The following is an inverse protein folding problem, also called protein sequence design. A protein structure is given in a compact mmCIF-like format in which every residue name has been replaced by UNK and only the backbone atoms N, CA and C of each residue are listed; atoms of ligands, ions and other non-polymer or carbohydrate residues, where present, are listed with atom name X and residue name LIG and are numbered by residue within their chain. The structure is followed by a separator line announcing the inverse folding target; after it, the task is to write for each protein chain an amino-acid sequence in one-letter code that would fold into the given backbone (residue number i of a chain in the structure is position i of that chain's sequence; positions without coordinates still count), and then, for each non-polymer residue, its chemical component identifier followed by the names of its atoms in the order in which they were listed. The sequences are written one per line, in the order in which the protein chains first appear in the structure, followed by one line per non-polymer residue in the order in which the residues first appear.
data_IF_463885485823
#
_entry.id   IF_463885485823
#
_cell.length_a   1.000
_cell.length_b   1.000
_cell.length_c   1.000
_cell.angle_alpha   90.00
_cell.angle_beta   90.00
_cell.angle_gamma   90.00
#
_symmetry.space_group_name_H-M   'P 1'
#
loop_
_entity.id
_entity.type
_entity.pdbx_description
1 polymer ?
#
# COMPACT_ATOMS: atom_id res chain seq x y z
N UNK A 1 10.22 -18.60 16.74
CA UNK A 1 10.39 -17.45 17.14
C UNK A 1 9.92 -16.20 16.32
N UNK A 2 9.14 -15.36 16.58
CA UNK A 2 8.58 -14.15 16.25
C UNK A 2 10.20 -12.86 16.33
N UNK A 3 9.85 -12.06 15.06
CA UNK A 3 10.77 -11.36 15.04
C UNK A 3 10.50 -10.12 15.85
N UNK A 4 11.60 -9.52 16.68
CA UNK A 4 11.76 -8.03 17.30
C UNK A 4 12.66 -7.30 16.64
N UNK A 5 12.21 -5.88 16.85
CA UNK A 5 12.76 -4.80 15.67
C UNK A 5 12.68 -3.45 16.96
N UNK A 6 13.49 -3.13 17.02
CA UNK A 6 13.97 -1.54 17.78
C UNK A 6 14.34 -0.71 17.22
N UNK A 7 13.72 0.68 16.92
CA UNK A 7 14.55 1.89 16.55
C UNK A 7 14.19 2.83 17.45
N UNK A 8 15.68 3.05 17.48
CA UNK A 8 16.48 3.92 18.51
C UNK A 8 17.32 4.91 17.77
N UNK A 9 17.10 6.29 18.59
CA UNK A 9 17.33 7.12 18.38
C UNK A 9 17.00 8.33 17.90
N UNK A 10 15.79 8.14 16.92
CA UNK A 10 14.87 9.21 16.28
C UNK A 10 13.96 10.08 16.88
N UNK A 11 13.87 11.00 15.97
CA UNK A 11 12.49 11.63 16.48
C UNK A 11 11.39 11.79 15.98
N UNK A 12 10.28 11.34 16.89
CA UNK A 12 9.28 10.20 16.97
C UNK A 12 8.12 11.62 16.90
N UNK A 13 6.81 11.45 15.72
CA UNK A 13 6.13 12.40 15.13
C UNK A 13 4.98 11.21 15.53
N UNK A 14 3.87 11.14 16.63
CA UNK A 14 3.34 10.59 16.83
C UNK A 14 2.03 11.34 17.09
N UNK A 15 1.36 11.95 16.40
CA UNK A 15 0.36 12.87 17.03
C UNK A 15 -1.15 12.62 17.71
N UNK A 16 -1.80 11.49 17.00
CA UNK A 16 -2.70 10.37 17.59
C UNK A 16 -2.31 10.33 19.15
N UNK A 17 -0.83 9.57 19.54
CA UNK A 17 -0.35 9.21 21.23
C UNK A 17 0.14 10.98 21.54
N UNK A 18 0.16 11.40 21.31
CA UNK A 18 0.44 12.36 21.52
C UNK A 18 1.86 12.80 22.06
N UNK A 19 2.75 12.13 20.75
CA UNK A 19 4.15 12.52 20.81
C UNK A 19 4.22 13.26 19.81
N UNK A 20 5.11 14.43 19.72
CA UNK A 20 5.74 15.42 18.76
C UNK A 20 6.87 15.71 19.23
N UNK A 21 7.87 15.37 18.18
CA UNK A 21 9.48 15.73 18.20
C UNK A 21 10.12 14.94 19.43
N UNK A 22 9.80 14.09 20.08
CA UNK A 22 10.29 13.37 21.26
C UNK A 22 11.50 12.39 20.63
N UNK A 23 12.70 12.22 21.13
CA UNK A 23 13.60 10.63 20.88
C UNK A 23 12.79 10.42 21.54
N UNK A 24 12.72 9.04 20.82
CA UNK A 24 11.70 7.97 21.78
C UNK A 24 12.57 6.71 20.96
N UNK A 25 12.51 5.34 21.85
CA UNK A 25 12.46 4.02 20.96
C UNK A 25 11.23 3.75 20.87
N UNK A 26 11.39 2.76 19.68
CA UNK A 26 10.18 2.21 19.28
C UNK A 26 10.02 1.01 19.21
N UNK A 27 9.40 -0.13 20.24
CA UNK A 27 9.66 -1.40 20.10
C UNK A 27 8.56 -2.40 18.81
N UNK A 28 9.08 -2.84 18.52
CA UNK A 28 8.10 -3.90 17.16
C UNK A 28 8.11 -5.33 17.90
N UNK A 29 7.34 -5.92 18.02
CA UNK A 29 7.19 -7.78 18.69
C UNK A 29 6.36 -8.31 17.49
N UNK A 30 6.32 -9.19 16.39
CA UNK A 30 5.65 -9.70 15.87
C UNK A 30 4.64 -9.00 14.67
N UNK A 31 5.33 -7.73 14.60
CA UNK A 31 4.13 -7.12 13.73
C UNK A 31 3.57 -5.89 14.53
N UNK A 32 3.57 -5.49 15.75
CA UNK A 32 3.03 -5.00 16.86
C UNK A 32 3.70 -3.94 17.68
N UNK A 33 3.39 -2.71 17.84
CA UNK A 33 4.26 -1.55 18.30
C UNK A 33 3.83 -2.78 19.89
N UNK A 34 4.93 -2.86 21.01
CA UNK A 34 5.05 -2.92 22.01
C UNK A 34 6.11 -1.79 23.09
N UNK A 35 5.16 -1.85 24.23
CA UNK A 35 5.90 -0.93 25.27
C UNK A 35 7.56 -1.44 25.39
N UNK A 36 8.14 -2.41 25.11
CA UNK A 36 9.14 -2.82 25.60
C UNK A 36 9.35 -4.49 24.78
N UNK A 37 10.78 -4.23 24.17
CA UNK A 37 10.83 -5.67 23.33
C UNK A 37 11.37 -6.60 24.41
N UNK A 38 11.02 -7.58 24.60
CA UNK A 38 11.20 -9.12 24.86
C UNK A 38 12.57 -10.39 23.92
N UNK A 39 13.48 -10.03 24.54
CA UNK A 39 14.78 -10.94 23.84
C UNK A 39 15.58 -10.31 22.82
N UNK A 40 16.42 -11.09 22.30
CA UNK A 40 17.44 -10.05 21.14
C UNK A 40 16.19 -9.65 19.68
N UNK A 41 16.54 -8.13 19.79
CA UNK A 41 16.24 -7.07 18.57
C UNK A 41 16.91 -7.08 17.15
N UNK A 42 16.50 -7.18 16.45
CA UNK A 42 16.86 -5.85 15.17
C UNK A 42 17.31 -4.59 15.64
N UNK A 43 18.35 -4.09 15.83
CA UNK A 43 18.00 -2.83 15.83
C UNK A 43 17.95 -1.85 14.45
N UNK A 44 17.78 -0.77 14.66
CA UNK A 44 17.55 0.59 12.99
C UNK A 44 17.97 1.78 14.16
N UNK A 45 18.69 2.29 13.74
CA UNK A 45 19.93 3.20 14.05
C UNK A 45 19.07 4.43 13.56
N UNK A 46 18.00 5.26 14.21
CA UNK A 46 17.32 6.39 13.29
C UNK A 46 17.95 7.62 13.56
N UNK A 47 19.40 7.69 14.30
CA UNK A 47 19.77 8.64 14.85
C UNK A 47 19.41 10.05 13.09
N UNK A 48 19.08 11.11 14.03
CA UNK A 48 18.96 12.35 13.12
C UNK A 48 17.96 11.94 11.99
N UNK A 49 17.44 10.56 12.45
CA UNK A 49 15.51 10.79 11.23
C UNK A 49 14.98 10.74 11.91
N UNK A 50 13.70 11.55 11.18
CA UNK A 50 12.49 10.96 11.80
C UNK A 50 11.79 10.19 11.33
N UNK A 51 11.03 9.73 12.55
CA UNK A 51 10.16 8.56 12.65
C UNK A 51 8.59 8.73 12.86
N UNK A 52 7.65 8.22 12.04
CA UNK A 52 6.09 8.51 12.11
C UNK A 52 5.45 7.48 11.52
N UNK A 53 4.20 7.21 11.37
CA UNK A 53 3.37 6.44 11.01
C UNK A 53 3.51 6.69 9.72
N UNK A 54 3.11 5.47 8.62
CA UNK A 54 3.45 5.56 7.08
C UNK A 54 2.29 6.17 6.78
N UNK A 55 2.62 6.77 5.56
CA UNK A 55 1.39 7.46 4.83
C UNK A 55 0.32 6.66 4.74
N UNK A 56 -1.22 6.92 4.65
CA UNK A 56 -2.05 6.36 4.12
C UNK A 56 -3.16 6.80 2.92
N UNK A 57 -2.60 6.34 1.88
CA UNK A 57 -3.34 6.87 0.43
C UNK A 57 -4.77 6.40 0.36
N UNK A 58 -5.26 6.65 0.25
CA UNK A 58 -7.08 7.13 0.92
C UNK A 58 -7.91 6.67 -0.43
N UNK A 59 -7.09 6.90 -2.23
CA UNK A 59 -7.68 7.29 -3.08
C UNK A 59 -6.60 7.52 -4.28
N UNK A 60 -6.41 6.46 -4.55
CA UNK A 60 -5.59 5.97 -5.60
C UNK A 60 -5.52 5.08 -6.76
N UNK A 61 -4.83 5.33 -7.91
CA UNK A 61 -5.11 4.20 -8.80
C UNK A 61 -3.89 3.65 -9.52
N UNK A 62 -3.77 2.72 -8.76
CA UNK A 62 -2.79 1.62 -9.06
C UNK A 62 -2.80 0.65 -9.63
N UNK A 63 -4.02 -0.04 -9.66
CA UNK A 63 -4.51 -0.94 -10.24
C UNK A 63 -5.73 -1.44 -10.40
N UNK A 64 -6.60 -1.67 -11.73
CA UNK A 64 -7.62 -1.92 -12.19
C UNK A 64 -7.69 -1.84 -13.23
N UNK A 65 -8.67 -2.31 -14.09
CA UNK A 65 -8.81 -2.74 -15.62
C UNK A 65 -9.07 -0.90 -16.24
N UNK A 66 -8.98 0.04 -15.97
CA UNK A 66 -9.03 1.43 -15.60
C UNK A 66 -7.70 2.11 -15.98
N UNK A 67 -6.66 1.34 -15.26
CA UNK A 67 -5.74 1.95 -14.65
C UNK A 67 -4.46 1.12 -16.01
N UNK A 68 -5.11 -0.20 -16.16
CA UNK A 68 -4.40 -0.97 -17.07
C UNK A 68 -4.47 -0.74 -18.43
N UNK A 69 -5.87 -0.08 -18.77
CA UNK A 69 -5.88 0.68 -20.28
C UNK A 69 -5.20 1.80 -20.28
N UNK A 70 -5.00 2.83 -19.18
CA UNK A 70 -4.40 3.89 -19.55
C UNK A 70 -2.83 3.74 -19.74
N UNK A 71 -2.49 2.25 -19.07
CA UNK A 71 -1.24 2.12 -18.98
C UNK A 71 -0.96 1.46 -20.42
N UNK A 72 -1.91 0.92 -21.25
CA UNK A 72 -1.39 0.11 -22.63
C UNK A 72 -1.89 1.91 -23.91
N UNK A 73 -2.46 2.82 -23.35
CA UNK A 73 -2.39 3.89 -24.23
C UNK A 73 -1.74 4.73 -24.40
N UNK A 74 -0.08 4.46 -23.59
CA UNK A 74 0.81 5.18 -23.42
C UNK A 74 2.07 3.93 -23.51
N UNK A 75 2.14 3.98 -24.78
CA UNK A 75 3.74 2.99 -24.71
C UNK A 75 4.89 3.50 -24.99
N UNK A 76 4.75 4.85 -25.18
CA UNK A 76 5.84 5.79 -24.89
C UNK A 76 6.96 5.08 -23.66
N UNK A 77 6.24 5.19 -22.86
CA UNK A 77 6.43 5.24 -21.28
C UNK A 77 7.10 3.75 -20.80
N UNK A 78 7.15 2.81 -21.90
CA UNK A 78 7.36 1.16 -21.80
C UNK A 78 8.74 1.67 -21.80
N UNK A 79 9.64 2.18 -22.42
CA UNK A 79 10.70 1.98 -22.87
C UNK A 79 11.91 2.31 -21.37
N UNK A 80 11.52 3.00 -20.43
CA UNK A 80 12.06 3.54 -19.37
C UNK A 80 12.18 2.81 -18.13
N UNK A 81 10.86 1.63 -18.20
CA UNK A 81 10.55 0.93 -17.13
C UNK A 81 10.13 -0.63 -16.91
N UNK A 82 11.81 -1.08 -18.14
CA UNK A 82 11.94 -2.43 -18.05
C UNK A 82 11.92 -3.24 -16.43
N UNK A 83 10.78 -3.73 -15.59
CA UNK A 83 11.19 -4.33 -15.16
C UNK A 83 11.20 -5.68 -15.42
N UNK A 84 12.05 -6.78 -15.22
CA UNK A 84 12.00 -8.31 -15.77
C UNK A 84 10.75 -8.83 -14.69
N UNK A 85 9.80 -9.19 -15.63
CA UNK A 85 8.62 -10.45 -14.87
C UNK A 85 9.36 -11.24 -13.88
N UNK A 86 8.77 -11.66 -12.72
CA UNK A 86 9.51 -12.53 -11.84
C UNK A 86 8.50 -14.12 -12.34
N UNK A 87 8.87 -15.36 -12.30
CA UNK A 87 7.98 -15.84 -11.67
C UNK A 87 7.15 -16.28 -11.20
N UNK A 88 5.83 -15.96 -10.78
CA UNK A 88 4.61 -16.20 -10.10
C UNK A 88 4.08 -14.81 -10.35
N UNK A 89 4.81 -13.48 -10.94
CA UNK A 89 4.10 -12.08 -10.63
C UNK A 89 2.54 -11.99 -11.64
N UNK A 90 1.58 -11.78 -11.78
CA UNK A 90 0.51 -11.25 -12.91
C UNK A 90 0.42 -10.20 -13.23
N UNK A 91 0.96 -9.65 -12.92
CA UNK A 91 0.66 -8.37 -13.21
C UNK A 91 0.94 -8.29 -14.88
N UNK A 92 0.31 -7.57 -15.28
CA UNK A 92 -0.18 -7.41 -16.84
C UNK A 92 0.35 -6.93 -17.87
N UNK A 93 0.21 -5.48 -17.86
CA UNK A 93 1.10 -4.64 -18.56
C UNK A 93 2.05 -4.37 -18.18
N UNK A 94 3.50 -4.78 -18.52
CA UNK A 94 4.92 -4.14 -17.99
C UNK A 94 5.79 -3.06 -17.48
N UNK A 95 4.96 -2.20 -18.35
CA UNK A 95 6.10 -0.83 -17.89
C UNK A 95 5.88 0.73 -18.13
N UNK A 96 4.64 0.80 -18.36
CA UNK A 96 4.20 1.96 -18.01
C UNK A 96 3.50 2.19 -16.91
N UNK A 97 3.79 3.50 -16.47
CA UNK A 97 2.49 4.29 -15.25
C UNK A 97 2.99 3.24 -14.31
N UNK A 98 4.21 3.51 -13.78
CA UNK A 98 4.97 2.35 -13.34
C UNK A 98 3.74 0.40 -13.39
N UNK A 99 5.04 0.04 -13.65
CA UNK A 99 4.10 -1.26 -13.87
C UNK A 99 3.73 -2.17 -12.01
N UNK A 100 2.62 -2.56 -11.80
CA UNK A 100 2.08 -2.76 -10.64
C UNK A 100 3.14 -3.07 -9.36
N UNK A 101 4.23 -3.92 -9.86
CA UNK A 101 5.47 -3.97 -9.10
C UNK A 101 6.18 -3.07 -8.61
N UNK A 102 6.77 -1.39 -9.81
CA UNK A 102 7.14 -0.57 -9.49
C UNK A 102 6.34 0.34 -8.70
N UNK A 103 5.28 0.49 -8.51
CA UNK A 103 4.37 1.40 -7.95
C UNK A 103 4.11 0.84 -6.12
N UNK A 104 4.80 -0.09 -5.57
CA UNK A 104 5.19 -0.44 -4.22
C UNK A 104 6.26 0.38 -4.07
N UNK A 105 7.51 0.09 -4.49
CA UNK A 105 8.50 0.69 -4.06
C UNK A 105 8.89 1.82 -4.28
N UNK A 106 8.05 2.60 -5.73
CA UNK A 106 7.72 3.96 -5.58
C UNK A 106 6.98 4.87 -4.26
N UNK A 107 5.52 4.33 -4.06
CA UNK A 107 5.15 4.59 -2.63
C UNK A 107 5.93 4.76 -1.47
N UNK A 108 6.45 3.83 -1.77
CA UNK A 108 7.29 3.13 -0.17
C UNK A 108 8.64 4.11 -0.05
N UNK A 109 8.99 4.59 -1.08
CA UNK A 109 9.78 5.60 -1.61
C UNK A 109 9.33 7.01 -0.84
N UNK A 110 8.24 7.20 -0.75
CA UNK A 110 7.61 8.52 -0.37
C UNK A 110 6.66 8.99 1.08
N UNK A 111 6.99 7.27 1.48
CA UNK A 111 6.48 7.15 3.02
C UNK A 111 5.35 6.36 3.10
N UNK A 112 4.54 5.95 2.39
CA UNK A 112 3.28 5.45 2.18
C UNK A 112 3.33 4.51 2.20
N UNK A 113 2.64 3.41 3.40
CA UNK A 113 2.47 1.78 3.74
C UNK A 113 1.31 1.14 3.21
N UNK A 114 0.33 2.03 3.16
CA UNK A 114 -1.30 1.56 3.05
C UNK A 114 -1.66 2.13 1.96
N UNK A 115 -2.21 1.66 0.86
CA UNK A 115 -2.88 2.65 -0.52
C UNK A 115 -4.00 1.71 -0.70
N UNK A 116 -5.65 2.55 -1.31
CA UNK A 116 -7.09 1.92 -1.57
C UNK A 116 -6.95 2.23 -3.00
N UNK A 117 -6.98 1.43 -3.85
CA UNK A 117 -7.51 1.11 -5.01
C UNK A 117 -9.08 1.95 -5.33
N UNK A 118 -9.47 3.19 -5.66
CA UNK A 118 -10.57 3.70 -5.66
C UNK A 118 -11.18 3.21 -7.42
N UNK A 119 -12.46 3.63 -7.19
CA UNK A 119 -13.36 3.45 -8.19
C UNK A 119 -13.61 2.23 -8.76
N UNK A 120 -13.45 1.29 -8.27
CA UNK A 120 -13.94 -0.02 -8.94
C UNK A 120 -15.29 -0.52 -9.27
N UNK A 121 -15.12 -0.90 -10.39
CA UNK A 121 -16.92 -1.52 -10.73
C UNK A 121 -16.59 -2.67 -10.51
N UNK A 122 -17.77 -3.39 -9.86
CA UNK A 122 -18.12 -4.76 -9.16
C UNK A 122 -17.60 -5.99 -9.87
N UNK A 123 -17.91 -6.06 -11.09
CA UNK A 123 -17.10 -7.25 -11.92
C UNK A 123 -15.64 -7.14 -12.34
N UNK A 124 -14.80 -5.84 -11.82
CA UNK A 124 -13.85 -5.70 -12.27
C UNK A 124 -12.76 -6.01 -10.91
N UNK A 125 -13.59 -5.94 -9.63
CA UNK A 125 -12.93 -6.08 -8.56
C UNK A 125 -11.90 -7.44 -8.47
N UNK A 126 -12.43 -8.61 -8.76
CA UNK A 126 -11.55 -9.52 -8.56
C UNK A 126 -10.12 -9.05 -9.22
N UNK A 127 -10.42 -9.19 -10.41
CA UNK A 127 -9.33 -8.76 -11.07
C UNK A 127 -8.16 -7.83 -10.59
N UNK A 128 -9.17 -6.65 -10.24
CA UNK A 128 -7.81 -5.58 -9.29
C UNK A 128 -7.34 -6.19 -7.99
N UNK A 129 -8.11 -7.08 -7.38
CA UNK A 129 -7.20 -7.81 -6.07
C UNK A 129 -6.46 -8.91 -6.84
N UNK A 130 -6.54 -9.33 -7.60
CA UNK A 130 -5.07 -10.07 -8.55
C UNK A 130 -3.93 -9.91 -8.70
N UNK A 131 -4.27 -8.36 -9.10
CA UNK A 131 -3.27 -7.27 -9.65
C UNK A 131 -2.83 -6.64 -8.28
N UNK A 132 -3.46 -6.22 -7.39
CA UNK A 132 -2.82 -5.06 -5.91
C UNK A 132 -1.83 -6.28 -5.57
N UNK A 133 -2.24 -8.29 -5.54
CA UNK A 133 -1.20 -9.03 -4.92
C UNK A 133 0.35 -8.91 -5.16
N UNK A 134 0.09 -8.57 -6.90
CA UNK A 134 1.73 -8.36 -7.57
C UNK A 134 2.42 -6.46 -6.94
N UNK A 135 1.57 -6.12 -6.21
CA UNK A 135 2.38 -5.32 -5.74
C UNK A 135 3.43 -5.15 -4.24
N UNK A 136 4.62 -4.85 -4.53
CA UNK A 136 4.91 -5.17 -3.12
C UNK A 136 5.00 -4.47 -1.87
N UNK A 137 5.07 -4.50 -0.73
CA UNK A 137 5.34 -3.83 0.20
C UNK A 137 4.36 -2.96 1.24
N UNK A 138 3.32 -2.55 0.49
CA UNK A 138 2.24 -1.98 0.74
C UNK A 138 1.45 -2.93 1.21
N UNK A 139 0.45 -2.37 2.60
CA UNK A 139 -0.93 -2.74 2.46
C UNK A 139 -2.11 -2.28 1.69
N UNK A 140 -2.98 -2.94 1.19
CA UNK A 140 -3.89 -2.55 -0.23
C UNK A 140 -5.18 -2.76 0.40
N UNK A 141 -6.07 -1.93 -0.40
CA UNK A 141 -7.25 -2.18 -0.10
C UNK A 141 -8.06 -1.54 -1.84
N UNK A 142 -9.20 -2.16 -2.09
CA UNK A 142 -9.97 -1.50 -3.19
C UNK A 142 -11.80 -0.87 -2.41
N UNK A 143 -11.75 0.35 -3.05
CA UNK A 143 -13.30 0.83 -3.30
C UNK A 143 -14.26 0.53 -4.17
N UNK A 144 -14.95 -0.15 -3.68
CA UNK A 144 -16.17 -0.65 -5.10
C UNK A 144 -17.53 0.63 -4.91
N UNK A 145 -17.30 1.09 -6.32
CA UNK A 145 -18.58 1.64 -6.50
C UNK A 145 -19.70 1.28 -6.59
N UNK A 146 -20.75 1.61 -6.23
CA UNK A 146 -22.09 1.41 -5.76
C UNK A 146 -23.04 2.07 -6.75
N UNK A 147 -22.71 3.30 -6.78
CA UNK A 147 -23.91 4.61 -7.65
C UNK A 147 -23.98 4.39 -9.12
N UNK A 148 -23.07 3.25 -9.63
CA UNK A 148 -23.13 2.75 -11.06
C UNK A 148 -23.64 1.29 -11.12
N UNK A 149 -23.76 0.42 -10.11
CA UNK A 149 -24.57 -0.79 -9.87
C UNK A 149 -26.23 -1.06 -9.82
N UNK A 150 -26.94 -1.36 -10.71
CA UNK A 150 -28.28 -1.39 -10.65
C UNK A 150 -28.88 -2.13 -9.53
N UNK A 151 -28.19 -3.47 -9.68
CA UNK A 151 -28.45 -3.98 -8.42
C UNK A 151 -28.27 -3.75 -7.21
N UNK A 152 -27.00 -3.61 -6.60
CA UNK A 152 -26.82 -2.92 -5.63
C UNK A 152 -27.72 -1.79 -5.33
N UNK A 153 -27.60 -0.81 -6.01
CA UNK A 153 -29.23 0.70 -6.46
C UNK A 153 -30.60 -0.01 -5.86
N UNK A 154 -31.29 -1.50 -6.42
CA UNK A 154 -32.14 -1.84 -6.06
C UNK A 154 -32.60 -2.57 -4.92
N UNK A 155 -31.02 -3.01 -4.29
CA UNK A 155 -31.45 -3.91 -2.90
C UNK A 155 -31.20 -2.50 -1.99
N UNK A 156 -30.45 -1.79 -1.88
CA UNK A 156 -30.42 -0.29 -1.54
C UNK A 156 -32.41 -0.06 -1.34
N UNK A 157 -32.93 0.51 -1.83
CA UNK A 157 -34.38 0.90 -2.68
C UNK A 157 -35.37 -0.15 -1.64
N UNK A 158 -35.14 -1.03 -1.80
CA UNK A 158 -35.90 -2.64 -1.33
C UNK A 158 -35.55 -2.59 0.28
N UNK A 159 -34.63 -1.66 1.21
CA UNK A 159 -34.41 -1.98 2.42
C UNK A 159 -33.38 -3.33 2.42
N UNK A 160 -33.46 -4.07 1.73
CA UNK A 160 -33.13 -5.81 1.88
C UNK A 160 -31.45 -5.79 1.96
N UNK A 161 -30.66 -4.86 3.17
CA UNK A 161 -29.29 -5.02 3.12
C UNK A 161 -29.20 -5.66 4.25
#
# INVERSE_FOLDING_TARGET
MGRSLRIVGGEVYDPANGVNGAVKEICVQDGKIVESCTGAAEIIDARNLVVMPGGVDIHTHIASPAVNAARAFRPEDHRHGLMSKRPGIRSGVGFTVPSTFATGYLYTKMGYTTVMEAANAPIGVRHTHEELIDIPILDKGVYVLMGNNEFILKYLKAGEM
#
